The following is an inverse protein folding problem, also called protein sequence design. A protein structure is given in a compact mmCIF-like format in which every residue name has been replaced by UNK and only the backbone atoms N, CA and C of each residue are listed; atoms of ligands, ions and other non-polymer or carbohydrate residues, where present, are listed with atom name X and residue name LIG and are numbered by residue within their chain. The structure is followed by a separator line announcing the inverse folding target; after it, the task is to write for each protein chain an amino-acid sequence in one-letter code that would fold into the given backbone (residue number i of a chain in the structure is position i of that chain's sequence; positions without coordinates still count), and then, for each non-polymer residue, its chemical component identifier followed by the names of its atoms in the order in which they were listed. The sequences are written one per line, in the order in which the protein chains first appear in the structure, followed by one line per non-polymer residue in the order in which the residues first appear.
data_IF_662533291957
#
_entry.id   IF_662533291957
#
_cell.length_a   1.000
_cell.length_b   1.000
_cell.length_c   1.000
_cell.angle_alpha   90.00
_cell.angle_beta   90.00
_cell.angle_gamma   90.00
#
_symmetry.space_group_name_H-M   'P 1'
#
loop_
_entity.id
_entity.type
_entity.pdbx_description
1 polymer ?
#
# COMPACT_ATOMS: atom_id res chain seq x y z
N UNK A 1 -1.51 -37.84 -42.30
CA UNK A 1 -0.92 -37.39 -41.58
C UNK A 1 0.71 -37.06 -42.34
N UNK A 2 0.32 -35.57 -42.33
CA UNK A 2 1.71 -35.06 -43.43
C UNK A 2 2.70 -35.55 -41.78
N UNK A 3 4.11 -35.72 -42.87
CA UNK A 3 5.55 -36.29 -42.19
C UNK A 3 5.93 -34.87 -41.39
N UNK A 4 6.26 -35.61 -40.63
CA UNK A 4 7.01 -34.57 -39.13
C UNK A 4 8.44 -33.74 -39.96
N UNK A 5 9.04 -34.28 -40.82
CA UNK A 5 9.82 -33.67 -41.64
C UNK A 5 9.27 -32.70 -42.86
N UNK A 6 7.86 -32.54 -43.38
CA UNK A 6 7.75 -31.67 -44.33
C UNK A 6 7.07 -30.45 -43.34
N UNK A 7 6.45 -30.95 -42.26
CA UNK A 7 6.73 -29.67 -41.35
C UNK A 7 7.67 -28.53 -40.74
N UNK A 8 8.60 -29.37 -40.39
CA UNK A 8 9.73 -28.56 -40.67
C UNK A 8 10.83 -28.14 -41.05
N UNK A 9 10.50 -28.71 -42.94
CA UNK A 9 10.83 -27.88 -43.66
C UNK A 9 10.29 -26.55 -44.25
N UNK A 10 8.64 -26.45 -43.69
CA UNK A 10 7.98 -25.47 -44.22
C UNK A 10 8.37 -24.47 -43.01
N UNK A 11 8.69 -24.62 -41.89
CA UNK A 11 9.07 -24.24 -40.69
C UNK A 11 10.77 -23.78 -40.49
N UNK A 12 11.11 -24.11 -41.64
CA UNK A 12 12.59 -23.57 -42.33
C UNK A 12 12.31 -22.87 -43.28
N UNK A 13 11.44 -22.81 -44.33
CA UNK A 13 11.13 -22.19 -45.55
C UNK A 13 10.22 -20.76 -44.98
N UNK A 14 9.86 -20.56 -44.10
CA UNK A 14 9.32 -19.34 -42.86
C UNK A 14 10.04 -18.54 -42.67
N UNK A 15 11.47 -18.71 -41.53
CA UNK A 15 11.79 -18.99 -41.05
C UNK A 15 13.23 -18.34 -42.31
N UNK A 16 13.40 -18.50 -43.57
CA UNK A 16 14.37 -17.56 -44.42
C UNK A 16 14.12 -17.04 -45.34
N UNK A 17 12.35 -16.79 -44.94
CA UNK A 17 11.45 -15.50 -46.16
C UNK A 17 11.87 -14.52 -45.49
N UNK A 18 12.14 -13.26 -46.44
CA UNK A 18 12.69 -12.10 -46.27
C UNK A 18 11.48 -11.51 -45.89
N UNK A 19 11.25 -11.05 -44.60
CA UNK A 19 10.01 -10.21 -44.32
C UNK A 19 10.19 -8.60 -44.25
N UNK A 20 8.84 -8.13 -45.51
CA UNK A 20 8.80 -7.20 -45.35
C UNK A 20 7.81 -6.23 -44.68
N UNK A 21 8.27 -4.59 -44.23
CA UNK A 21 7.31 -4.51 -43.51
C UNK A 21 6.47 -3.55 -44.12
N UNK A 22 5.36 -2.72 -43.97
CA UNK A 22 4.65 -1.82 -44.72
C UNK A 22 5.56 -0.60 -44.57
N UNK A 23 5.58 -0.22 -45.69
CA UNK A 23 4.67 0.54 -46.28
C UNK A 23 5.30 -0.12 -47.97
N UNK A 24 6.09 -1.47 -47.82
CA UNK A 24 6.39 -2.40 -49.33
C UNK A 24 5.12 -2.84 -49.47
N UNK A 25 4.40 -2.49 -50.58
CA UNK A 25 3.63 -3.32 -51.03
C UNK A 25 3.50 -4.66 -51.91
N UNK A 26 4.46 -5.78 -50.99
CA UNK A 26 4.80 -7.02 -51.09
C UNK A 26 3.97 -7.92 -50.35
N UNK A 27 2.98 -9.60 -50.87
CA UNK A 27 2.90 -10.75 -50.00
C UNK A 27 1.17 -9.94 -49.75
N UNK A 28 0.64 -10.10 -48.83
CA UNK A 28 -0.62 -9.78 -47.84
C UNK A 28 -0.10 -8.61 -47.60
N UNK A 29 0.20 -7.77 -47.99
CA UNK A 29 0.66 -6.23 -47.23
C UNK A 29 -1.02 -5.50 -47.65
N UNK A 30 -1.66 -5.43 -48.01
CA UNK A 30 -3.15 -4.94 -48.47
C UNK A 30 -4.08 -5.74 -46.91
N UNK A 31 -3.76 -7.28 -46.78
CA UNK A 31 -4.61 -7.48 -45.30
C UNK A 31 -3.95 -7.08 -44.04
N UNK A 32 -2.68 -7.01 -43.95
CA UNK A 32 -1.66 -6.28 -42.78
C UNK A 32 -2.03 -4.43 -43.08
N UNK A 33 -2.38 -3.71 -43.87
CA UNK A 33 -2.66 -2.64 -44.16
C UNK A 33 -4.30 -2.10 -43.03
N UNK A 34 -5.36 -3.51 -43.79
CA UNK A 34 -6.59 -3.24 -43.17
C UNK A 34 -6.44 -3.49 -41.69
N UNK A 35 -5.57 -4.56 -41.30
CA UNK A 35 -5.63 -4.99 -40.05
C UNK A 35 -4.98 -4.24 -39.19
N UNK A 36 -4.17 -3.14 -39.55
CA UNK A 36 -3.42 -1.84 -38.82
C UNK A 36 -4.33 -0.59 -39.00
N UNK A 37 -5.08 -0.61 -39.96
CA UNK A 37 -6.42 0.62 -39.79
C UNK A 37 -7.21 0.02 -39.07
N UNK A 38 -7.97 -1.00 -38.78
CA UNK A 38 -8.46 -1.06 -38.22
C UNK A 38 -8.39 -1.21 -36.48
N UNK A 39 -6.96 -2.08 -35.88
CA UNK A 39 -6.33 -1.58 -34.92
C UNK A 39 -6.43 -0.43 -34.16
N UNK A 40 -5.83 0.67 -35.23
CA UNK A 40 -6.24 2.04 -34.98
C UNK A 40 -7.38 2.76 -34.71
N UNK A 41 -8.21 2.49 -35.48
CA UNK A 41 -9.63 3.02 -35.46
C UNK A 41 -10.24 2.15 -34.18
N UNK A 42 -9.86 1.13 -33.75
CA UNK A 42 -10.40 0.34 -32.37
C UNK A 42 -9.41 1.39 -31.63
N UNK A 43 -8.53 1.68 -31.32
CA UNK A 43 -7.59 2.01 -30.42
C UNK A 43 -8.44 3.49 -30.42
N UNK A 44 -8.42 4.51 -31.42
CA UNK A 44 -8.99 5.35 -31.29
C UNK A 44 -9.85 5.74 -30.98
N UNK A 45 -11.12 5.12 -30.99
CA UNK A 45 -12.49 4.71 -30.49
C UNK A 45 -12.37 4.54 -29.31
N UNK A 46 -11.56 3.60 -28.17
CA UNK A 46 -11.58 3.13 -26.48
C UNK A 46 -10.49 4.69 -26.56
N UNK A 47 -9.71 5.62 -27.24
CA UNK A 47 -8.61 6.38 -26.19
C UNK A 47 -10.03 7.83 -26.16
N UNK A 48 -11.11 8.01 -27.48
CA UNK A 48 -12.11 8.81 -27.30
C UNK A 48 -13.40 8.70 -26.15
N UNK A 49 -13.26 7.26 -25.44
CA UNK A 49 -14.99 6.86 -24.46
C UNK A 49 -13.28 6.52 -23.41
N UNK A 50 -12.50 6.91 -22.86
CA UNK A 50 -11.65 6.74 -22.11
C UNK A 50 -11.59 5.13 -21.38
N UNK A 51 -11.71 4.16 -22.44
CA UNK A 51 -11.77 2.72 -22.37
C UNK A 51 -10.12 2.36 -21.84
N UNK A 52 -9.25 3.01 -22.33
CA UNK A 52 -7.81 2.40 -22.84
C UNK A 52 -7.08 2.61 -21.42
N UNK A 53 -6.81 1.11 -20.86
CA UNK A 53 -6.08 0.65 -19.95
C UNK A 53 -5.07 1.72 -19.54
N UNK A 54 -4.32 2.02 -20.52
CA UNK A 54 -3.59 3.41 -19.65
C UNK A 54 -3.89 4.17 -18.90
N UNK A 55 -5.37 5.08 -19.50
CA UNK A 55 -6.28 5.88 -19.01
C UNK A 55 -6.49 5.69 -17.52
N UNK A 56 -7.20 4.63 -17.24
CA UNK A 56 -7.66 3.98 -16.34
C UNK A 56 -7.17 4.18 -15.10
N UNK A 57 -5.46 3.14 -15.41
CA UNK A 57 -4.36 3.24 -14.44
C UNK A 57 -3.86 4.51 -14.09
N UNK A 58 -3.79 5.56 -14.93
CA UNK A 58 -3.54 7.02 -14.59
C UNK A 58 -4.60 7.77 -14.10
N UNK A 59 -5.33 7.13 -13.75
CA UNK A 59 -6.44 7.74 -13.21
C UNK A 59 -6.31 7.24 -11.67
N UNK A 60 -5.99 5.51 -11.54
CA UNK A 60 -5.98 4.79 -10.28
C UNK A 60 -5.09 5.46 -9.80
N UNK A 61 -3.43 5.77 -10.25
CA UNK A 61 -2.34 6.49 -9.98
C UNK A 61 -2.62 7.74 -9.33
N UNK A 62 -3.29 8.82 -9.75
CA UNK A 62 -4.06 9.58 -9.67
C UNK A 62 -4.67 9.84 -8.42
N UNK A 63 -5.35 8.83 -7.94
CA UNK A 63 -6.21 8.87 -7.03
C UNK A 63 -5.63 8.59 -5.75
N UNK A 64 -4.70 7.22 -5.94
CA UNK A 64 -4.28 6.74 -4.54
C UNK A 64 -3.19 7.42 -4.01
N UNK A 65 -2.02 7.79 -5.33
CA UNK A 65 -0.90 8.63 -5.11
C UNK A 65 -1.00 9.88 -4.53
N UNK A 66 -2.02 10.25 -4.45
CA UNK A 66 -2.23 12.06 -4.02
C UNK A 66 -1.59 12.23 -3.02
N UNK A 67 -0.89 13.33 -3.02
CA UNK A 67 0.14 13.56 -1.71
C UNK A 67 -0.41 13.93 -0.61
N UNK A 68 -0.35 13.20 0.84
CA UNK A 68 -1.24 13.86 1.49
C UNK A 68 -0.40 14.60 2.96
N UNK A 69 -0.64 15.88 3.82
CA UNK A 69 -0.19 16.40 4.74
C UNK A 69 -0.08 15.02 5.82
N UNK A 70 1.02 15.19 6.17
CA UNK A 70 1.24 14.31 8.17
C UNK A 70 0.96 15.23 8.95
N UNK A 71 0.41 14.64 10.30
CA UNK A 71 0.23 15.32 11.40
C UNK A 71 1.82 16.32 11.84
N UNK A 72 1.56 17.62 12.17
CA UNK A 72 2.91 17.99 12.58
C UNK A 72 3.33 17.16 13.99
N UNK A 73 4.78 16.56 14.51
CA UNK A 73 5.55 16.85 15.40
C UNK A 73 4.81 16.67 16.42
N UNK A 74 4.13 16.16 17.47
CA UNK A 74 3.96 16.89 18.89
C UNK A 74 4.42 15.75 19.70
N UNK A 75 4.60 16.28 21.06
CA UNK A 75 4.96 15.24 21.76
C UNK A 75 4.37 13.83 22.07
N UNK A 76 2.92 13.70 21.78
CA UNK A 76 2.10 12.59 21.47
C UNK A 76 1.09 12.38 20.46
N UNK A 77 0.94 11.11 19.97
CA UNK A 77 0.48 11.07 18.65
C UNK A 77 -1.32 11.28 19.41
N UNK A 78 -1.63 11.76 18.35
CA UNK A 78 -2.85 12.16 18.97
C UNK A 78 -4.40 11.57 17.50
N UNK A 79 -5.71 10.78 18.37
CA UNK A 79 -6.24 10.64 17.36
C UNK A 79 -7.14 11.68 16.20
N UNK A 80 -7.52 10.89 15.07
CA UNK A 80 -7.98 11.91 14.08
C UNK A 80 -6.74 12.96 13.11
N UNK A 81 -5.51 12.57 13.19
CA UNK A 81 -4.84 13.07 12.28
C UNK A 81 -4.12 12.02 11.61
N UNK A 82 -2.97 12.54 10.59
CA UNK A 82 -2.27 11.83 9.77
C UNK A 82 -1.17 11.30 9.80
N UNK A 83 -1.12 9.96 9.95
CA UNK A 83 0.56 9.19 10.22
C UNK A 83 0.74 8.54 9.19
N UNK A 84 2.07 8.13 9.72
CA UNK A 84 2.22 6.84 8.52
C UNK A 84 3.19 5.39 9.31
N UNK A 85 2.84 4.62 8.94
CA UNK A 85 3.39 3.38 9.84
C UNK A 85 4.70 2.82 9.02
N UNK A 86 5.94 2.96 10.01
CA UNK A 86 7.18 2.81 9.15
C UNK A 86 7.28 1.33 9.97
N UNK A 87 7.58 -0.08 9.34
CA UNK A 87 8.57 -0.80 9.85
C UNK A 87 10.25 -0.48 10.15
N UNK A 88 10.56 -1.12 11.28
CA UNK A 88 12.23 -0.99 11.29
C UNK A 88 12.54 -1.95 10.48
N UNK A 89 14.01 -1.75 9.97
CA UNK A 89 15.03 -2.58 9.30
C UNK A 89 15.34 -3.67 10.01
N UNK A 90 15.32 -4.43 9.42
CA UNK A 90 16.03 -6.03 9.37
C UNK A 90 17.51 -5.67 9.01
N UNK A 91 18.07 -6.16 9.76
CA UNK A 91 19.90 -5.95 9.85
C UNK A 91 20.55 -6.72 8.39
N UNK A 92 20.06 -7.28 7.42
CA UNK A 92 20.65 -7.91 6.44
C UNK A 92 20.38 -7.06 5.34
N UNK A 93 21.29 -6.18 4.40
CA UNK A 93 21.67 -6.17 3.68
C UNK A 93 20.43 -5.46 2.69
N UNK A 94 20.74 -3.81 2.29
CA UNK A 94 19.78 -3.01 1.59
C UNK A 94 18.93 -2.69 1.73
N UNK A 95 18.01 -3.02 2.79
CA UNK A 95 16.56 -2.98 3.54
C UNK A 95 16.10 -1.19 3.59
N UNK A 96 15.65 -0.68 2.78
CA UNK A 96 15.35 0.60 2.64
C UNK A 96 13.73 0.22 3.61
N UNK A 97 13.80 1.09 4.64
CA UNK A 97 13.07 1.50 5.30
C UNK A 97 11.38 1.45 5.01
N UNK A 98 10.59 0.26 4.68
CA UNK A 98 8.96 0.05 4.58
C UNK A 98 8.29 0.80 5.35
N UNK A 99 7.01 1.40 4.46
CA UNK A 99 6.03 2.33 4.94
C UNK A 99 4.72 1.25 4.43
N UNK A 100 3.97 0.93 5.60
CA UNK A 100 2.75 0.29 5.31
C UNK A 100 1.74 1.04 4.37
N UNK A 101 1.43 0.22 3.58
CA UNK A 101 0.85 0.64 2.60
C UNK A 101 -0.36 0.29 1.84
N UNK A 102 -0.96 0.84 1.17
CA UNK A 102 -2.72 -0.05 0.76
C UNK A 102 -2.43 -0.47 -0.71
N UNK A 103 -2.99 -1.85 -0.67
CA UNK A 103 -2.90 -2.45 -2.43
C UNK A 103 -4.05 -2.49 -2.96
N UNK A 104 -4.37 -1.85 -4.25
CA UNK A 104 -5.55 -2.58 -5.12
C UNK A 104 -4.97 -3.74 -5.60
N UNK A 105 -6.33 -4.60 -5.69
CA UNK A 105 -6.30 -5.88 -6.33
C UNK A 105 -6.47 -5.77 -7.84
N UNK A 106 -5.88 -6.54 -8.38
CA UNK A 106 -6.10 -6.21 -10.01
C UNK A 106 -7.32 -6.30 -11.00
N UNK A 107 -8.03 -7.31 -10.37
CA UNK A 107 -9.61 -7.57 -10.68
C UNK A 107 -10.65 -6.56 -10.59
N UNK A 108 -10.05 -5.32 -9.47
CA UNK A 108 -10.64 -4.61 -9.03
C UNK A 108 -10.71 -3.35 -9.66
N UNK A 109 -9.58 -3.17 -10.34
CA UNK A 109 -9.40 -1.96 -11.33
C UNK A 109 -9.98 -1.41 -12.83
N UNK A 110 -10.67 -2.28 -12.68
CA UNK A 110 -11.92 -2.04 -13.78
C UNK A 110 -12.89 -1.48 -13.81
N UNK A 111 -13.63 -1.65 -12.01
CA UNK A 111 -14.49 -1.18 -11.41
C UNK A 111 -14.20 0.11 -10.46
N UNK A 112 -13.49 0.00 -9.94
CA UNK A 112 -12.84 0.84 -8.78
C UNK A 112 -11.49 1.47 -8.59
N UNK A 113 -11.72 2.71 -9.17
CA UNK A 113 -11.09 4.03 -8.74
C UNK A 113 -10.21 4.31 -7.49
N UNK A 114 -10.58 3.85 -6.51
CA UNK A 114 -10.16 4.22 -5.08
C UNK A 114 -10.09 2.74 -4.19
N UNK A 115 -9.46 3.00 -2.96
CA UNK A 115 -9.06 1.48 -2.17
C UNK A 115 -10.92 1.39 -1.71
N UNK A 116 -11.39 0.13 -1.63
CA UNK A 116 -12.48 -0.73 -1.18
C UNK A 116 -12.15 -1.52 -0.16
N UNK A 117 -13.83 -2.02 0.06
CA UNK A 117 -13.79 -2.96 0.38
C UNK A 117 -12.96 -4.38 0.07
N UNK A 118 -11.63 -4.84 1.34
CA UNK A 118 -11.33 -6.47 0.82
C UNK A 118 -9.78 -6.18 0.26
N UNK A 119 -9.42 -5.00 0.03
CA UNK A 119 -8.19 -4.22 -0.70
C UNK A 119 -7.47 -4.65 0.73
N UNK A 120 -5.85 -5.14 0.04
CA UNK A 120 -4.84 -5.92 0.88
C UNK A 120 -4.08 -4.83 1.29
N UNK A 121 -3.53 -5.08 2.15
CA UNK A 121 -2.27 -4.52 2.59
C UNK A 121 -0.30 -5.04 2.34
N UNK A 122 0.39 -3.98 2.15
CA UNK A 122 1.58 -4.57 1.54
C UNK A 122 3.08 -3.26 2.66
N UNK A 123 3.93 -3.50 2.66
CA UNK A 123 4.56 -2.75 3.11
C UNK A 123 5.99 -2.43 1.59
N UNK A 124 5.96 -0.82 1.54
CA UNK A 124 6.36 -0.43 0.43
C UNK A 124 7.47 0.49 0.40
N UNK A 125 8.20 0.49 -0.28
CA UNK A 125 9.70 1.36 0.09
C UNK A 125 9.21 3.10 -0.24
N UNK A 126 8.01 3.23 -0.44
CA UNK A 126 7.83 4.54 -0.58
C UNK A 126 7.54 5.70 0.24
N UNK A 127 8.70 6.18 0.55
CA UNK A 127 8.86 7.48 1.86
C UNK A 127 7.63 8.74 1.73
N UNK A 128 7.07 8.74 0.55
CA UNK A 128 6.10 10.08 0.21
C UNK A 128 5.09 10.25 0.84
N UNK A 129 4.47 10.53 1.36
CA UNK A 129 3.04 10.61 2.21
C UNK A 129 1.86 10.96 0.86
N UNK A 130 1.47 9.63 0.81
CA UNK A 130 0.29 9.47 -0.13
C UNK A 130 -1.36 8.90 0.40
N UNK A 131 -2.34 8.89 0.11
CA UNK A 131 -3.02 8.37 0.57
C UNK A 131 -3.20 7.43 1.13
N UNK A 132 -2.36 6.03 -0.01
CA UNK A 132 -1.96 4.90 0.16
C UNK A 132 -1.01 4.62 1.75
N UNK A 133 -0.44 5.79 1.83
CA UNK A 133 0.48 5.45 2.70
C UNK A 133 0.23 6.11 3.80
N UNK A 134 -0.81 6.87 4.84
CA UNK A 134 -1.45 7.29 5.12
C UNK A 134 -2.69 7.37 6.11
N UNK A 135 -2.13 6.80 7.42
CA UNK A 135 -3.43 5.88 8.69
C UNK A 135 -4.12 7.18 9.42
N UNK A 136 -5.02 6.96 9.72
CA UNK A 136 -6.01 8.07 10.90
C UNK A 136 -6.10 6.99 11.86
N UNK A 137 -5.69 7.56 13.56
CA UNK A 137 -5.81 6.56 14.47
C UNK A 137 -7.05 6.98 14.54
N UNK A 138 -8.34 6.36 15.03
CA UNK A 138 -9.54 6.32 15.84
C UNK A 138 -9.48 5.39 17.59
N UNK A 139 -10.69 6.16 17.94
CA UNK A 139 -10.74 5.52 19.24
C UNK A 139 -11.72 3.98 18.53
N UNK A 140 -11.62 2.70 18.94
CA UNK A 140 -12.71 1.67 19.19
C UNK A 140 -13.35 1.96 20.03
N UNK A 141 -13.55 2.49 21.12
CA UNK A 141 -14.39 3.12 22.56
C UNK A 141 -15.44 4.51 22.05
N UNK A 142 -16.45 4.27 21.78
CA UNK A 142 -17.17 5.76 21.91
C UNK A 142 -17.17 6.76 22.72
N UNK A 143 -16.60 6.51 24.01
CA UNK A 143 -17.01 7.17 25.42
C UNK A 143 -15.79 7.93 25.65
N UNK A 144 -14.44 8.28 24.97
CA UNK A 144 -13.13 8.42 25.16
C UNK A 144 -13.28 10.03 24.06
N UNK A 145 -13.20 10.79 24.74
CA UNK A 145 -12.59 12.37 24.22
C UNK A 145 -11.29 12.83 24.51
N UNK A 146 -10.33 11.07 24.42
CA UNK A 146 -8.79 11.20 24.35
C UNK A 146 -8.47 11.29 23.68
N UNK A 147 -7.80 12.79 22.81
CA UNK A 147 -7.13 13.77 22.12
C UNK A 147 -6.12 13.05 21.87
N UNK A 148 -5.43 11.70 22.52
CA UNK A 148 -4.13 11.33 22.51
C UNK A 148 -4.19 10.23 22.64
N UNK A 149 -3.11 8.95 21.88
CA UNK A 149 -3.23 7.42 22.25
C UNK A 149 -2.29 7.06 23.19
N UNK A 150 -2.92 6.13 23.86
CA UNK A 150 -2.10 5.46 24.96
C UNK A 150 -1.83 3.49 24.56
N UNK A 151 -0.54 3.22 25.35
CA UNK A 151 -0.21 2.21 25.27
C UNK A 151 -1.05 1.14 25.95
N UNK A 152 -1.59 0.34 25.26
CA UNK A 152 -2.81 -1.04 25.36
C UNK A 152 -3.95 -1.00 25.09
N UNK A 153 -4.58 0.66 24.82
CA UNK A 153 -5.42 1.26 24.64
C UNK A 153 -6.10 0.47 23.05
N UNK A 154 -7.43 -0.66 23.16
CA UNK A 154 -7.90 -0.22 21.60
C UNK A 154 -8.02 1.00 20.73
N UNK A 155 -7.79 0.68 19.64
CA UNK A 155 -7.68 1.54 18.50
C UNK A 155 -7.90 0.82 17.03
N UNK A 156 -8.88 1.36 16.31
CA UNK A 156 -9.31 1.60 14.91
C UNK A 156 -8.01 2.34 13.98
N UNK A 157 -7.49 1.33 13.20
CA UNK A 157 -6.81 1.54 12.20
C UNK A 157 -7.37 2.22 10.90
N UNK A 158 -7.61 3.71 10.06
CA UNK A 158 -8.14 3.97 9.14
C UNK A 158 -7.34 4.40 7.82
N UNK A 159 -7.98 4.84 6.84
CA UNK A 159 -6.86 4.81 5.93
C UNK A 159 -7.71 7.01 6.02
N UNK A 160 -6.48 7.37 5.39
CA UNK A 160 -6.97 9.23 5.21
C UNK A 160 -8.17 9.29 4.38
N UNK A 161 -8.04 8.66 3.11
CA UNK A 161 -9.53 8.71 2.02
C UNK A 161 -10.09 7.79 1.42
N UNK A 162 -11.22 7.67 1.28
CA UNK A 162 -11.70 5.94 0.26
C UNK A 162 -12.72 6.77 -0.56
N UNK A 163 -12.72 5.76 -1.57
CA UNK A 163 -13.51 5.79 -2.92
C UNK A 163 -14.99 6.82 -2.59
N UNK A 164 -15.62 5.66 -1.50
CA UNK A 164 -16.96 5.85 -1.42
C UNK A 164 -17.31 7.15 -0.23
N UNK A 165 -16.64 7.91 0.14
CA UNK A 165 -16.89 8.89 1.49
C UNK A 165 -17.26 7.78 3.35
N UNK A 166 -16.80 6.67 3.19
CA UNK A 166 -16.99 5.77 3.90
C UNK A 166 -15.41 5.40 4.70
N UNK A 167 -15.34 5.03 5.90
CA UNK A 167 -13.81 4.94 6.77
C UNK A 167 -13.37 3.76 6.32
N UNK A 168 -12.28 2.85 5.82
CA UNK A 168 -11.83 1.70 5.90
C UNK A 168 -10.98 1.53 6.67
N UNK A 169 -10.86 0.44 7.58
CA UNK A 169 -10.28 0.30 8.44
C UNK A 169 -9.63 -0.98 7.88
N UNK A 170 -8.23 -1.18 8.75
CA UNK A 170 -7.62 -2.62 8.83
C UNK A 170 -7.96 -3.34 9.56
N UNK A 171 -8.43 -4.77 8.93
CA UNK A 171 -9.03 -5.75 9.59
C UNK A 171 -7.96 -7.00 9.15
N UNK A 172 -8.03 -7.98 10.61
CA UNK A 172 -7.06 -8.83 10.32
C UNK A 172 -8.21 -10.03 10.16
N UNK A 173 -7.91 -10.98 8.99
CA UNK A 173 -8.73 -11.93 9.03
C UNK A 173 -8.12 -13.40 9.19
N UNK A 174 -8.69 -14.08 9.38
CA UNK A 174 -8.58 -15.81 9.65
C UNK A 174 -7.58 -16.30 8.43
N UNK A 175 -6.72 -17.14 8.23
CA UNK A 175 -6.42 -17.92 6.92
C UNK A 175 -7.14 -18.26 6.25
N UNK A 176 -7.12 -18.48 5.45
CA UNK A 176 -8.21 -18.49 4.19
C UNK A 176 -7.59 -19.47 3.60
N UNK A 177 -8.16 -20.37 2.22
CA UNK A 177 -7.30 -21.34 1.41
C UNK A 177 -6.58 -20.31 0.21
N UNK A 178 -7.58 -19.12 0.32
CA UNK A 178 -6.25 -18.02 -0.77
C UNK A 178 -5.04 -17.72 0.23
N UNK A 179 -4.85 -17.62 1.30
CA UNK A 179 -3.47 -17.43 2.19
C UNK A 179 -2.87 -18.83 2.30
N UNK A 180 -3.15 -20.08 1.42
CA UNK A 180 -2.53 -20.67 1.88
C UNK A 180 -2.58 -21.58 3.48
N UNK A 181 -3.33 -20.55 4.05
CA UNK A 181 -3.48 -21.42 5.28
C UNK A 181 -2.42 -20.81 6.74
N UNK A 182 -1.24 -20.55 5.96
CA UNK A 182 -0.15 -20.28 6.75
C UNK A 182 0.02 -18.88 7.46
N UNK A 183 -0.11 -18.06 6.92
CA UNK A 183 -0.08 -16.49 7.44
C UNK A 183 -1.90 -15.58 7.51
N UNK A 184 -1.77 -15.19 8.41
CA UNK A 184 -3.06 -14.08 8.57
C UNK A 184 -3.00 -13.15 7.60
N UNK A 185 -3.87 -12.79 7.18
CA UNK A 185 -3.84 -11.70 5.42
C UNK A 185 -4.83 -10.83 6.49
N UNK A 186 -3.80 -9.23 6.07
CA UNK A 186 -4.33 -8.10 6.50
C UNK A 186 -5.02 -7.50 5.04
N UNK A 187 -6.28 -6.88 5.33
CA UNK A 187 -7.44 -6.66 4.38
C UNK A 187 -7.87 -5.40 5.19
N UNK A 188 -8.67 -4.59 4.29
CA UNK A 188 -9.14 -3.33 4.57
C UNK A 188 -11.13 -3.65 4.44
N UNK A 189 -11.28 -3.05 5.72
CA UNK A 189 -12.81 -3.09 5.84
C UNK A 189 -13.48 -2.52 5.94
N UNK A 190 -15.36 -2.20 5.60
CA UNK A 190 -15.86 -1.01 5.45
C UNK A 190 -16.35 -1.10 7.44
N UNK A 191 -16.57 -2.46 7.55
CA UNK A 191 -17.08 -2.01 9.22
C UNK A 191 -16.05 -2.72 10.32
N UNK A 192 -16.06 -1.34 11.08
CA UNK A 192 -15.37 -1.70 12.09
C UNK A 192 -16.72 -2.96 13.01
N UNK A 193 -14.94 -4.28 12.82
CA UNK A 193 -15.47 -5.39 13.52
C UNK A 193 -14.34 -5.27 15.35
N UNK A 194 -14.42 -6.46 15.68
CA UNK A 194 -13.70 -6.98 16.72
C UNK A 194 -12.13 -7.20 15.95
N UNK A 195 -12.07 -7.51 14.65
CA UNK A 195 -11.71 -8.21 13.97
C UNK A 195 -10.22 -6.62 12.81
N UNK A 196 -11.01 -5.57 13.47
CA UNK A 196 -10.61 -3.77 13.05
C UNK A 196 -9.71 -3.34 14.39
N UNK A 197 -9.63 -3.87 15.50
CA UNK A 197 -9.16 -3.38 16.76
C UNK A 197 -7.56 -3.94 17.03
N UNK A 198 -6.69 -2.94 16.88
CA UNK A 198 -5.41 -2.65 17.11
C UNK A 198 -4.72 -2.58 18.82
N UNK A 199 -3.97 -2.90 19.05
CA UNK A 199 -3.36 -2.14 19.99
C UNK A 199 -1.89 -1.72 20.39
N UNK A 200 -1.36 -0.72 20.48
CA UNK A 200 -0.13 -0.31 20.87
C UNK A 200 0.87 -0.72 22.18
N UNK A 201 1.84 -1.58 22.08
CA UNK A 201 2.55 -1.96 22.74
C UNK A 201 3.90 -1.52 22.81
N UNK A 202 4.55 -1.31 23.59
CA UNK A 202 6.17 -1.02 23.80
C UNK A 202 7.15 -2.42 23.11
N UNK A 203 8.23 -2.11 22.37
CA UNK A 203 8.37 -3.15 21.73
C UNK A 203 9.17 -4.14 22.86
N UNK A 204 9.96 -3.45 24.35
CA UNK A 204 10.78 -4.46 24.79
C UNK A 204 9.53 -4.34 25.89
N UNK A 205 9.12 -6.15 25.95
CA UNK A 205 8.16 -7.22 26.87
C UNK A 205 8.38 -6.70 28.38
N UNK A 206 9.26 -6.38 28.46
CA UNK A 206 9.57 -6.20 30.18
C UNK A 206 9.29 -4.72 30.87
N UNK A 207 8.89 -3.75 29.99
CA UNK A 207 8.49 -2.08 30.03
C UNK A 207 7.20 -2.95 29.99
N UNK A 208 6.31 -3.34 29.07
CA UNK A 208 5.06 -3.10 28.75
C UNK A 208 4.30 -2.98 29.76
N UNK A 209 4.45 -3.49 31.06
CA UNK A 209 4.14 -3.59 31.99
C UNK A 209 3.80 -2.04 32.97
N UNK A 210 4.70 -1.35 32.57
CA UNK A 210 5.15 -0.32 33.59
C UNK A 210 4.56 0.96 32.32
N UNK A 211 4.53 0.99 30.93
CA UNK A 211 4.01 1.68 29.66
C UNK A 211 2.34 1.82 29.67
N UNK A 212 1.94 0.93 30.66
CA UNK A 212 0.62 0.04 29.98
C UNK A 212 -0.55 1.96 30.82
N UNK A 213 -1.37 2.25 29.89
CA UNK A 213 -1.82 3.45 30.26
C UNK A 213 -1.07 5.02 29.61
N UNK A 214 0.50 4.50 29.70
CA UNK A 214 1.21 6.17 28.96
C UNK A 214 0.57 6.50 27.79
N UNK A 215 1.22 7.28 27.55
CA UNK A 215 1.04 8.05 25.96
C UNK A 215 1.80 7.81 25.03
N UNK A 216 1.89 7.53 23.54
CA UNK A 216 1.88 6.80 22.63
C UNK A 216 3.36 7.98 21.68
N UNK A 217 4.53 8.08 22.02
CA UNK A 217 5.01 9.24 21.31
C UNK A 217 5.49 9.10 19.80
N UNK A 218 5.51 10.07 19.31
CA UNK A 218 5.65 9.93 17.71
C UNK A 218 7.08 9.04 17.40
N UNK A 219 7.53 8.52 16.30
CA UNK A 219 9.32 8.02 15.98
C UNK A 219 9.61 6.84 16.96
N UNK A 220 8.67 6.53 18.07
CA UNK A 220 9.14 5.70 18.96
C UNK A 220 8.56 4.43 18.44
N UNK A 221 9.38 2.75 18.64
CA UNK A 221 9.66 1.51 17.78
C UNK A 221 8.36 1.30 18.96
N UNK A 222 7.21 0.79 18.51
CA UNK A 222 6.01 -0.17 18.92
C UNK A 222 5.62 -1.21 18.69
N UNK A 223 5.32 -2.07 18.74
CA UNK A 223 4.27 -3.39 18.23
C UNK A 223 3.07 -2.99 18.36
N UNK A 224 2.36 -3.65 17.31
CA UNK A 224 0.87 -3.53 16.85
C UNK A 224 0.37 -4.96 16.90
N UNK A 225 -0.44 -4.74 18.03
CA UNK A 225 -0.77 -6.27 18.32
C UNK A 225 -2.82 -6.38 17.77
N UNK A 226 -2.75 -7.17 17.11
CA UNK A 226 -4.26 -7.17 16.74
C UNK A 226 -4.95 -7.76 18.09
N UNK A 227 -6.13 -7.30 18.45
CA UNK A 227 -6.39 -7.78 19.63
C UNK A 227 -7.44 -9.09 19.73
N UNK A 228 -8.35 -9.31 18.89
CA UNK A 228 -8.68 -10.85 18.42
C UNK A 228 -7.72 -12.08 18.40
N UNK A 229 -6.67 -11.73 17.79
CA UNK A 229 -6.01 -12.89 17.58
C UNK A 229 -4.87 -13.14 18.55
N UNK A 230 -4.56 -12.20 19.14
CA UNK A 230 -2.85 -11.66 20.07
C UNK A 230 -1.57 -11.57 19.06
N UNK A 231 -1.76 -12.30 17.74
CA UNK A 231 -1.14 -11.70 16.56
C UNK A 231 -0.58 -10.13 16.44
N UNK A 232 0.86 -10.38 16.34
CA UNK A 232 1.40 -8.74 16.24
C UNK A 232 1.48 -8.34 14.41
N UNK A 233 1.51 -7.51 14.17
CA UNK A 233 1.75 -7.03 12.18
C UNK A 233 2.66 -7.14 12.33
N UNK A 234 3.24 -7.99 11.37
CA UNK A 234 4.55 -8.02 11.09
C UNK A 234 4.62 -7.29 9.09
N UNK A 235 5.84 -7.41 8.80
CA UNK A 235 6.00 -7.15 7.47
C UNK A 235 7.10 -8.36 7.17
N UNK A 236 7.05 -9.43 6.31
CA UNK A 236 7.30 -10.66 5.61
C UNK A 236 8.37 -10.13 4.10
N UNK A 237 9.60 -9.97 4.88
CA UNK A 237 10.82 -9.37 3.96
C UNK A 237 11.06 -10.63 3.02
N UNK A 238 10.86 -11.51 3.03
CA UNK A 238 11.40 -12.98 2.40
C UNK A 238 10.01 -13.08 1.18
N UNK A 239 8.60 -12.36 1.23
CA UNK A 239 7.72 -12.67 1.02
C UNK A 239 7.89 -11.23 -0.38
N UNK A 240 8.57 -11.16 -1.54
CA UNK A 240 8.24 -10.14 -2.05
C UNK A 240 7.28 -10.32 -3.47
N UNK A 241 6.35 -9.64 -3.61
CA UNK A 241 5.17 -9.55 -4.33
C UNK A 241 5.60 -8.51 -5.34
N UNK A 242 5.69 -8.74 -6.98
CA UNK A 242 5.70 -7.60 -7.68
C UNK A 242 4.54 -7.41 -8.05
N UNK A 243 4.18 -5.94 -7.69
CA UNK A 243 2.50 -5.36 -7.73
C UNK A 243 2.53 -4.21 -8.98
N UNK A 244 2.08 -3.78 -9.34
CA UNK A 244 1.61 -2.53 -10.26
C UNK A 244 2.16 -1.35 -9.71
N UNK A 245 2.33 -1.06 -8.92
CA UNK A 245 3.39 0.10 -8.12
C UNK A 245 5.28 -0.13 -7.70
N UNK A 246 5.95 -1.23 -8.27
CA UNK A 246 6.90 -2.35 -7.64
C UNK A 246 7.04 -3.06 -6.66
N UNK A 247 7.88 -3.47 -6.52
CA UNK A 247 8.35 -4.80 -5.76
C UNK A 247 7.81 -4.18 -4.30
N UNK A 248 7.13 -4.62 -3.35
CA UNK A 248 6.74 -4.51 -2.28
C UNK A 248 6.72 -5.92 -1.07
N UNK A 249 6.78 -5.85 -0.03
CA UNK A 249 6.67 -6.94 0.78
C UNK A 249 5.04 -7.19 1.37
N UNK A 250 4.96 -8.49 1.63
CA UNK A 250 3.59 -8.89 2.22
C UNK A 250 3.94 -8.44 3.26
N UNK A 251 2.29 -7.68 4.02
CA UNK A 251 1.90 -7.59 5.76
C UNK A 251 1.02 -8.86 6.32
N UNK A 252 1.76 -9.46 7.10
CA UNK A 252 0.72 -10.52 7.75
C UNK A 252 0.30 -9.96 9.11
N UNK A 253 -0.67 -10.62 9.91
CA UNK A 253 -0.70 -10.58 11.42
C UNK A 253 -0.02 -11.64 12.10
N UNK A 254 1.25 -11.81 12.14
CA UNK A 254 2.10 -12.93 12.93
C UNK A 254 2.82 -12.81 13.48
N UNK A 255 3.33 -13.36 14.78
CA UNK A 255 4.39 -13.08 15.99
C UNK A 255 5.51 -14.44 15.72
N UNK A 256 6.62 -12.98 14.99
CA UNK A 256 7.87 -13.53 14.82
C UNK A 256 8.74 -13.89 16.35
N UNK A 257 9.34 -15.01 16.64
CA UNK A 257 9.85 -14.52 18.00
C UNK A 257 11.33 -15.21 17.98
N UNK A 258 12.72 -14.69 18.41
CA UNK A 258 13.48 -15.06 18.44
C UNK A 258 13.78 -16.79 19.72
N UNK A 259 14.73 -16.70 19.68
CA UNK A 259 15.03 -17.89 20.80
C UNK A 259 15.11 -17.45 21.53
N UNK A 260 14.94 -15.90 22.26
CA UNK A 260 14.65 -15.88 23.80
C UNK A 260 13.06 -15.63 23.87
N UNK A 261 12.45 -15.98 23.07
CA UNK A 261 10.74 -15.25 22.76
C UNK A 261 10.65 -14.09 22.82
N UNK A 262 11.42 -13.08 22.47
CA UNK A 262 11.37 -12.27 22.23
C UNK A 262 10.94 -11.69 20.82
N UNK A 263 9.84 -10.29 20.16
CA UNK A 263 9.51 -10.42 19.33
C UNK A 263 11.05 -9.70 18.33
N UNK A 264 10.92 -9.96 17.17
CA UNK A 264 11.73 -9.76 16.02
C UNK A 264 11.47 -8.28 15.77
N UNK A 265 12.19 -8.24 14.75
CA UNK A 265 12.45 -6.30 13.99
C UNK A 265 11.28 -6.27 12.61
N UNK A 266 11.27 -7.82 12.55
CA UNK A 266 9.80 -7.53 11.92
C UNK A 266 8.37 -7.06 12.31
N UNK A 267 8.08 -7.55 13.43
CA UNK A 267 7.31 -6.87 14.22
C UNK A 267 7.45 -5.75 15.01
N UNK A 268 8.40 -4.70 14.72
CA UNK A 268 8.54 -3.43 15.24
C UNK A 268 7.96 -2.59 13.90
N UNK A 269 7.22 -1.18 14.96
CA UNK A 269 6.99 -0.34 13.87
C UNK A 269 7.29 0.86 14.65
N UNK A 270 7.39 1.88 13.51
CA UNK A 270 7.46 3.27 14.54
C UNK A 270 6.32 4.37 13.66
N UNK A 271 5.60 4.89 14.32
CA UNK A 271 4.22 5.94 13.68
C UNK A 271 5.46 7.35 13.68
N UNK A 272 5.88 7.56 12.42
CA UNK A 272 5.82 8.68 11.67
C UNK A 272 5.06 9.78 11.70
N UNK A 273 5.63 10.85 12.20
CA UNK A 273 5.44 12.13 12.13
C UNK A 273 5.43 13.22 11.10
N UNK A 274 5.43 14.22 10.47
CA UNK A 274 6.00 15.51 9.81
C UNK A 274 6.98 16.17 10.92
N UNK A 275 8.17 16.42 10.78
CA UNK A 275 9.08 16.56 11.54
C UNK A 275 8.71 18.47 11.86
N UNK A 276 8.79 19.18 12.85
CA UNK A 276 8.24 20.77 12.65
C UNK A 276 9.48 21.58 12.13
N UNK A 277 10.41 20.88 11.79
CA UNK A 277 11.56 21.23 11.15
C UNK A 277 11.52 21.16 9.64
N UNK A 278 10.48 20.90 8.70
CA UNK A 278 10.51 20.82 7.64
C UNK A 278 11.25 22.08 6.74
N UNK A 279 12.50 21.81 6.50
CA UNK A 279 13.43 22.65 5.54
C UNK A 279 13.17 22.70 4.23
N UNK A 280 12.17 21.99 4.02
CA UNK A 280 10.84 22.13 2.66
C UNK A 280 9.90 23.58 2.70
N UNK A 281 9.61 23.57 4.06
CA UNK A 281 9.08 25.19 3.92
C UNK A 281 9.73 26.04 3.94
N UNK A 282 10.87 26.20 4.69
CA UNK A 282 12.00 27.45 4.59
C UNK A 282 12.54 27.68 2.83
N UNK A 283 12.93 25.90 2.54
CA UNK A 283 13.22 26.32 0.78
C UNK A 283 11.75 26.65 0.12
N UNK A 284 10.98 26.75 0.30
CA UNK A 284 9.67 26.79 -0.15
C UNK A 284 9.45 28.52 -0.37
N UNK A 285 9.61 28.64 0.98
CA UNK A 285 9.96 30.40 1.56
C UNK A 285 10.93 31.32 0.96
N UNK A 286 11.97 30.40 1.33
CA UNK A 286 13.19 31.26 0.29
C UNK A 286 12.85 31.53 -1.24
N UNK A 287 11.92 30.48 -1.50
CA UNK A 287 11.82 30.47 -3.26
C UNK A 287 10.43 31.16 -3.81
N UNK A 288 9.77 31.78 -2.61
CA UNK A 288 9.09 33.26 -2.74
C UNK A 288 8.04 32.40 -3.36
N UNK A 289 7.47 31.17 -2.85
CA UNK A 289 5.86 30.91 -3.10
C UNK A 289 4.99 31.15 -1.80
N UNK A 290 3.80 31.71 -1.75
CA UNK A 290 3.46 32.51 -1.30
C UNK A 290 2.08 31.32 -0.24
N UNK A 291 3.29 30.61 0.84
CA UNK A 291 2.73 29.85 2.08
C UNK A 291 1.52 30.90 2.55
N UNK A 292 0.36 30.39 2.44
CA UNK A 292 -1.28 30.49 3.10
C UNK A 292 -1.27 30.44 4.72
N UNK A 293 -1.06 31.48 5.40
CA UNK A 293 -0.42 31.19 7.36
C UNK A 293 -1.74 31.41 8.07
N UNK A 294 -2.85 31.15 7.18
CA UNK A 294 -4.57 31.28 7.55
C UNK A 294 -4.92 29.52 8.68
N UNK A 295 -4.15 28.66 8.15
CA UNK A 295 -4.53 27.57 8.56
C UNK A 295 -4.02 26.92 10.04
N UNK A 296 -3.40 27.69 10.43
CA UNK A 296 -2.36 27.29 12.02
C UNK A 296 -3.12 28.41 13.35
N UNK A 297 -4.63 28.07 12.83
CA UNK A 297 -4.52 28.75 14.49
C UNK A 297 -5.83 27.78 14.35
N UNK A 298 -6.68 27.03 14.75
CA UNK A 298 -7.47 26.04 15.61
C UNK A 298 -7.41 24.83 16.11
#
# INVERSE_FOLDING_TARGET
MASRREQLERDEMLQNRIIYSLPTRMGNWSEQLALREYETAMTKYKKQHCGLVVQKVKQIFHSVLKPTSLAVEAPYVKFGLNYQLKSLEPSSSDARSLYLSCLLNETDMDAIQHFGHGCCLSASPLRIPCIRNTFRLRSATLDQIEQQVFYGQDVLIEICESGEGQPLYIRCENPSIDTFGELRAVRLSKYPDIYCRFKFLHWNPKKRHETINTTVTPDTTVIIQHVASGQNLAVEPQSLIPKFYGTECLVTCHTYRDTHRMETVENCWSVVSRPISDTALYVRAAKGEDINVEQFDD
#
